data_IF_639516060156
#
_entry.id   IF_639516060156
#
_cell.length_a   1.000
_cell.length_b   1.000
_cell.length_c   1.000
_cell.angle_alpha   90.00
_cell.angle_beta   90.00
_cell.angle_gamma   90.00
#
_symmetry.space_group_name_H-M   'P 1'
#
loop_
_entity.id
_entity.type
_entity.pdbx_description
1 polymer ?
#
# COMPACT_ATOMS: atom_id res chain seq x y z
N UNK A 1 67.32 26.18 3.00
CA UNK A 1 67.53 26.38 1.89
C UNK A 1 66.87 24.80 1.20
N UNK A 2 65.63 25.09 1.05
CA UNK A 2 65.43 24.49 -0.63
C UNK A 2 65.18 23.11 -1.30
N UNK A 3 64.38 22.22 -1.56
CA UNK A 3 63.27 22.89 -2.40
C UNK A 3 61.83 21.93 -2.23
N UNK A 4 60.61 22.54 -2.94
CA UNK A 4 59.58 21.34 -3.31
C UNK A 4 59.30 20.32 -4.61
N UNK A 5 58.09 19.99 -4.64
CA UNK A 5 57.83 19.45 -5.98
C UNK A 5 57.88 18.15 -6.69
N UNK A 6 56.76 17.48 -6.82
CA UNK A 6 56.19 16.92 -7.95
C UNK A 6 55.02 15.78 -7.03
N UNK A 7 53.88 16.48 -7.36
CA UNK A 7 52.61 16.91 -8.45
C UNK A 7 51.93 15.70 -9.24
N UNK A 8 50.74 14.76 -9.17
CA UNK A 8 49.83 14.74 -9.58
C UNK A 8 50.24 14.27 -10.96
N UNK A 9 49.41 13.03 -10.65
CA UNK A 9 48.39 12.31 -11.93
C UNK A 9 47.17 11.54 -11.61
N UNK A 10 46.21 11.96 -11.97
CA UNK A 10 44.60 11.81 -11.66
C UNK A 10 43.91 12.36 -12.75
N UNK A 11 44.27 10.98 -13.47
CA UNK A 11 43.00 11.25 -15.10
C UNK A 11 41.81 10.16 -14.78
N UNK A 12 40.49 10.57 -14.91
CA UNK A 12 39.67 10.68 -15.74
C UNK A 12 39.54 10.52 -17.11
N UNK A 13 38.04 9.51 -16.78
CA UNK A 13 36.93 9.30 -17.94
C UNK A 13 36.97 9.72 -19.17
N UNK A 14 37.65 9.10 -20.34
CA UNK A 14 36.61 9.57 -21.57
C UNK A 14 35.44 8.96 -21.98
N UNK A 15 34.26 10.16 -22.29
CA UNK A 15 33.31 9.79 -23.15
C UNK A 15 33.43 9.95 -24.21
N UNK A 16 33.05 9.19 -25.31
CA UNK A 16 33.05 9.64 -26.68
C UNK A 16 31.65 9.39 -27.18
N UNK A 17 31.05 10.45 -27.99
CA UNK A 17 29.74 10.18 -28.31
C UNK A 17 29.10 10.17 -29.97
N UNK A 18 28.01 9.63 -30.04
CA UNK A 18 27.00 10.05 -30.79
C UNK A 18 27.43 9.59 -32.57
N UNK A 19 26.43 9.08 -33.27
CA UNK A 19 25.80 9.15 -34.16
C UNK A 19 25.67 7.93 -35.47
N UNK A 20 24.31 7.31 -35.87
CA UNK A 20 23.24 7.75 -36.15
C UNK A 20 23.08 7.00 -37.25
N UNK A 21 21.43 5.98 -37.28
CA UNK A 21 20.84 5.32 -38.48
C UNK A 21 21.50 4.55 -39.89
N UNK A 22 20.69 3.21 -40.12
CA UNK A 22 19.92 3.14 -41.25
C UNK A 22 19.35 2.06 -40.88
N UNK A 23 17.81 1.91 -41.32
CA UNK A 23 17.32 0.87 -41.36
C UNK A 23 17.11 -0.16 -42.24
N UNK A 24 17.49 -1.37 -42.20
CA UNK A 24 16.91 -2.55 -43.35
C UNK A 24 16.43 -3.73 -42.94
N UNK A 25 14.76 -3.88 -42.86
CA UNK A 25 14.06 -5.64 -42.51
C UNK A 25 14.43 -6.54 -43.14
N UNK A 26 14.09 -7.67 -42.61
CA UNK A 26 13.64 -8.65 -43.52
C UNK A 26 14.01 -10.14 -42.70
N UNK A 27 13.20 -11.16 -42.34
CA UNK A 27 13.56 -12.64 -42.47
C UNK A 27 14.02 -13.16 -40.93
N UNK A 28 13.15 -13.68 -40.81
CA UNK A 28 13.33 -14.03 -38.94
C UNK A 28 13.83 -15.50 -39.57
N UNK A 29 14.60 -16.31 -38.44
CA UNK A 29 13.93 -18.02 -37.94
C UNK A 29 13.84 -18.09 -36.43
N UNK A 30 12.64 -18.50 -36.11
CA UNK A 30 12.73 -19.20 -35.00
C UNK A 30 13.55 -20.26 -34.19
N UNK A 31 14.28 -20.33 -33.46
CA UNK A 31 14.80 -21.54 -33.13
C UNK A 31 14.86 -21.29 -31.41
N UNK A 32 13.98 -22.06 -30.79
CA UNK A 32 14.56 -21.98 -29.41
C UNK A 32 15.71 -21.83 -28.55
N UNK A 33 16.50 -21.38 -28.01
CA UNK A 33 17.66 -22.12 -27.25
C UNK A 33 17.11 -21.17 -25.90
N UNK A 34 16.38 -21.64 -24.81
CA UNK A 34 16.40 -21.32 -23.41
C UNK A 34 18.03 -21.58 -23.27
N UNK A 35 18.59 -20.88 -23.06
CA UNK A 35 19.78 -20.11 -22.20
C UNK A 35 19.49 -18.64 -21.27
N UNK A 36 18.83 -19.83 -20.01
CA UNK A 36 18.80 -19.03 -18.73
C UNK A 36 19.50 -20.16 -17.86
N UNK A 37 20.86 -19.28 -18.42
CA UNK A 37 22.32 -19.09 -17.01
C UNK A 37 21.97 -18.63 -15.97
N UNK A 38 21.09 -18.64 -15.11
CA UNK A 38 20.98 -18.34 -13.53
C UNK A 38 21.01 -19.38 -12.77
N UNK A 39 22.63 -20.00 -12.79
CA UNK A 39 23.49 -20.48 -11.30
C UNK A 39 23.17 -19.96 -10.28
N UNK A 40 21.88 -18.93 -9.50
CA UNK A 40 22.20 -18.77 -8.27
C UNK A 40 21.70 -19.46 -7.40
N UNK A 41 22.74 -20.66 -7.41
CA UNK A 41 23.28 -21.61 -6.28
C UNK A 41 23.77 -21.15 -5.19
N UNK A 42 22.67 -20.24 -4.08
CA UNK A 42 23.34 -20.28 -2.68
C UNK A 42 22.17 -19.67 -1.78
N UNK A 43 20.81 -20.32 -2.25
CA UNK A 43 19.49 -20.00 -1.68
C UNK A 43 19.85 -21.09 -0.32
N UNK A 44 20.39 -21.02 0.44
CA UNK A 44 20.23 -22.12 1.44
C UNK A 44 18.81 -22.63 1.98
N UNK A 45 18.28 -23.49 1.76
CA UNK A 45 16.85 -23.61 2.36
C UNK A 45 16.44 -23.69 3.78
N UNK A 46 16.51 -22.22 4.51
CA UNK A 46 16.34 -22.20 6.03
C UNK A 46 14.84 -22.47 6.01
N UNK A 47 14.52 -23.71 5.43
CA UNK A 47 13.32 -24.07 5.64
C UNK A 47 13.12 -24.63 7.18
N UNK A 48 11.34 -25.01 7.50
CA UNK A 48 11.29 -25.20 8.54
C UNK A 48 11.85 -26.50 9.54
N UNK A 49 12.96 -26.39 9.57
CA UNK A 49 13.54 -27.63 10.60
C UNK A 49 13.58 -27.04 11.68
N UNK A 50 13.22 -28.27 12.71
CA UNK A 50 13.02 -27.80 14.07
C UNK A 50 14.27 -28.62 14.42
N UNK A 51 15.47 -27.41 14.40
CA UNK A 51 16.63 -28.28 15.77
C UNK A 51 16.34 -28.14 16.51
N UNK A 52 17.40 -28.66 17.61
CA UNK A 52 17.96 -28.69 18.54
C UNK A 52 18.84 -26.97 19.51
N UNK A 53 18.49 -26.75 20.53
CA UNK A 53 19.32 -25.78 21.44
C UNK A 53 20.60 -26.49 21.42
N UNK A 54 21.94 -26.00 21.53
CA UNK A 54 23.16 -26.31 21.33
C UNK A 54 23.81 -25.68 23.13
N UNK A 55 24.05 -26.66 23.80
CA UNK A 55 24.74 -26.55 25.26
C UNK A 55 25.56 -24.95 24.93
N UNK A 56 25.60 -24.44 26.24
CA UNK A 56 27.02 -23.09 25.81
C UNK A 56 27.06 -22.43 24.89
N UNK A 57 25.68 -21.64 24.53
CA UNK A 57 25.78 -20.73 23.46
C UNK A 57 24.97 -19.38 24.04
N UNK A 58 25.57 -18.41 24.27
CA UNK A 58 24.67 -17.23 24.97
C UNK A 58 24.64 -16.36 23.94
N UNK A 59 23.22 -16.00 23.59
CA UNK A 59 22.90 -15.03 22.73
C UNK A 59 21.93 -14.04 23.35
N UNK A 60 22.48 -12.42 22.69
CA UNK A 60 21.59 -11.43 22.88
C UNK A 60 21.61 -10.54 21.75
N UNK A 61 20.58 -9.67 22.17
CA UNK A 61 19.98 -9.02 21.13
C UNK A 61 19.86 -7.56 21.69
N UNK A 62 20.17 -6.53 20.45
CA UNK A 62 19.83 -4.96 20.87
C UNK A 62 19.28 -4.30 19.73
N UNK A 63 18.52 -3.37 19.87
CA UNK A 63 17.57 -2.62 18.88
C UNK A 63 18.08 -1.31 19.16
N UNK A 64 19.05 -0.84 18.26
CA UNK A 64 20.28 -0.05 18.73
C UNK A 64 19.80 1.28 18.44
N UNK A 65 19.30 1.24 17.42
CA UNK A 65 17.83 2.48 16.73
C UNK A 65 16.68 2.29 17.75
N UNK A 66 16.53 1.82 18.32
CA UNK A 66 15.10 1.40 18.69
C UNK A 66 14.92 1.25 20.16
N UNK A 67 15.14 1.48 20.84
CA UNK A 67 15.16 1.28 22.28
C UNK A 67 13.95 0.84 22.94
N UNK A 68 12.41 2.04 22.55
CA UNK A 68 11.53 1.70 22.36
C UNK A 68 10.72 0.26 21.63
N UNK A 69 11.43 -0.22 21.01
CA UNK A 69 10.44 -1.59 19.94
C UNK A 69 9.75 -1.14 18.99
N UNK A 70 9.61 -0.14 18.66
CA UNK A 70 8.55 0.45 17.79
C UNK A 70 8.95 0.62 15.79
N UNK A 71 8.33 -0.46 15.96
CA UNK A 71 8.76 -0.73 14.11
C UNK A 71 7.63 0.13 13.18
N UNK A 72 8.10 0.97 12.47
CA UNK A 72 7.41 1.27 11.30
C UNK A 72 7.14 0.26 10.24
N UNK A 73 5.87 0.26 9.98
CA UNK A 73 5.55 -0.72 8.40
C UNK A 73 5.87 -0.79 7.37
N UNK A 74 6.74 -1.54 6.80
CA UNK A 74 7.09 -0.95 5.25
C UNK A 74 8.94 -0.61 5.61
N UNK A 75 9.17 -0.20 6.65
CA UNK A 75 10.58 0.48 6.72
C UNK A 75 11.63 -0.78 7.34
N UNK A 76 12.97 -0.41 7.21
CA UNK A 76 13.87 -1.49 7.59
C UNK A 76 14.04 -1.21 9.19
N UNK A 77 14.07 -2.12 9.76
CA UNK A 77 14.65 -2.12 11.81
C UNK A 77 15.41 -2.84 11.55
N UNK A 78 16.87 -2.32 12.09
CA UNK A 78 18.16 -2.84 12.36
C UNK A 78 18.00 -3.64 13.76
N UNK A 79 18.62 -4.80 13.98
CA UNK A 79 18.98 -5.86 15.22
C UNK A 79 19.89 -5.92 14.89
N UNK A 80 20.80 -5.77 16.19
CA UNK A 80 22.37 -7.00 16.42
C UNK A 80 21.95 -7.91 17.25
N UNK A 81 22.63 -8.78 17.04
CA UNK A 81 22.34 -10.09 17.12
C UNK A 81 23.81 -10.48 17.80
N UNK A 82 24.14 -10.42 19.38
CA UNK A 82 25.76 -11.05 19.63
C UNK A 82 25.59 -12.47 20.19
N UNK A 83 26.62 -12.94 19.58
CA UNK A 83 26.64 -14.83 19.83
C UNK A 83 28.34 -14.55 21.24
N UNK A 84 28.24 -15.17 21.86
CA UNK A 84 29.13 -15.44 22.42
C UNK A 84 29.20 -17.26 22.96
N UNK A 85 30.66 -17.63 22.19
CA UNK A 85 30.72 -19.05 22.64
C UNK A 85 31.26 -19.51 23.79
N UNK A 86 30.57 -19.65 24.88
CA UNK A 86 31.06 -20.29 25.82
C UNK A 86 31.66 -22.11 25.63
N UNK A 87 31.45 -22.50 24.41
CA UNK A 87 31.56 -23.97 24.15
C UNK A 87 33.23 -24.36 24.30
N UNK A 88 33.72 -25.13 23.78
CA UNK A 88 35.05 -26.23 23.51
C UNK A 88 35.10 -25.80 22.30
N UNK A 89 33.64 -26.11 21.13
CA UNK A 89 34.28 -26.03 19.70
C UNK A 89 33.82 -24.63 19.16
N UNK A 90 33.97 -24.34 17.98
CA UNK A 90 33.95 -23.39 16.85
C UNK A 90 32.47 -23.62 16.36
N UNK A 91 31.79 -22.51 16.48
CA UNK A 91 30.61 -22.34 16.19
C UNK A 91 30.56 -21.72 14.86
N UNK A 92 29.63 -22.55 14.18
CA UNK A 92 29.59 -21.39 12.20
C UNK A 92 27.80 -20.95 12.56
N UNK A 93 27.70 -19.72 12.03
CA UNK A 93 26.69 -19.15 12.09
C UNK A 93 26.12 -19.23 10.66
N UNK A 94 24.95 -19.63 10.37
CA UNK A 94 24.31 -19.90 9.20
C UNK A 94 23.66 -18.99 8.71
N UNK A 95 22.44 -18.83 9.77
CA UNK A 95 21.63 -17.44 9.39
C UNK A 95 20.75 -17.10 10.65
N UNK A 96 20.10 -15.86 10.45
CA UNK A 96 19.36 -15.87 11.06
C UNK A 96 17.91 -15.56 10.44
N UNK A 97 16.87 -15.54 11.43
CA UNK A 97 15.38 -15.42 10.33
C UNK A 97 14.38 -15.06 11.63
N UNK A 98 13.36 -14.47 11.29
CA UNK A 98 12.22 -13.52 12.63
C UNK A 98 10.97 -14.27 12.45
N UNK A 99 9.73 -14.01 13.16
CA UNK A 99 9.09 -14.20 12.49
C UNK A 99 8.10 -13.14 13.87
N UNK A 100 6.73 -12.85 13.12
CA UNK A 100 5.94 -12.20 13.84
C UNK A 100 4.20 -13.11 14.51
N UNK A 101 4.16 -12.52 15.64
CA UNK A 101 3.23 -13.64 15.68
C UNK A 101 1.64 -12.92 16.43
N UNK A 102 0.79 -12.99 16.92
CA UNK A 102 0.01 -12.12 17.70
C UNK A 102 0.33 -12.42 18.73
N UNK A 103 0.07 -10.97 19.76
CA UNK A 103 0.19 -11.43 20.81
C UNK A 103 -0.70 -12.32 21.60
N UNK A 104 -1.60 -12.50 21.82
CA UNK A 104 -2.58 -13.19 22.19
C UNK A 104 -2.95 -14.90 21.97
N UNK A 105 -1.92 -15.07 20.76
CA UNK A 105 -1.69 -16.45 20.50
C UNK A 105 -0.32 -16.58 19.70
N UNK A 106 0.97 -16.86 20.35
CA UNK A 106 2.01 -16.99 19.75
C UNK A 106 1.97 -18.38 18.79
N UNK A 107 1.04 -19.14 17.94
CA UNK A 107 0.75 -19.45 17.70
C UNK A 107 0.36 -19.68 16.10
N UNK A 108 -0.18 -18.62 16.60
CA UNK A 108 -0.86 -17.88 15.12
C UNK A 108 -0.22 -16.99 14.52
N UNK A 109 0.56 -17.60 13.33
CA UNK A 109 1.76 -16.54 12.75
C UNK A 109 0.87 -15.88 11.75
N UNK A 110 1.84 -14.60 12.06
CA UNK A 110 1.08 -13.08 10.95
C UNK A 110 1.92 -13.04 10.09
N UNK A 111 3.20 -13.45 10.11
CA UNK A 111 4.70 -13.20 8.95
C UNK A 111 5.73 -13.38 9.21
N UNK A 112 6.04 -13.90 8.45
CA UNK A 112 7.33 -14.79 8.43
C UNK A 112 8.65 -13.04 7.42
N UNK A 113 9.42 -12.73 8.24
CA UNK A 113 10.48 -12.20 7.96
C UNK A 113 11.58 -12.22 6.90
N UNK A 114 12.71 -11.74 6.46
CA UNK A 114 13.84 -11.98 5.94
C UNK A 114 14.19 -12.61 6.62
N UNK A 115 15.19 -14.05 5.54
CA UNK A 115 16.18 -14.49 6.36
C UNK A 115 17.35 -14.10 6.09
N UNK A 116 18.36 -14.01 7.09
CA UNK A 116 19.37 -13.34 6.54
C UNK A 116 20.45 -14.14 6.69
N UNK A 117 21.17 -14.63 5.59
CA UNK A 117 23.13 -16.22 6.18
C UNK A 117 23.93 -14.74 5.65
N UNK A 118 24.68 -15.52 6.69
CA UNK A 118 25.89 -14.90 6.75
C UNK A 118 27.33 -15.83 6.30
N UNK A 119 26.96 -16.45 5.26
CA UNK A 119 28.18 -17.19 4.43
C UNK A 119 29.11 -18.34 5.39
N UNK A 120 28.54 -18.98 6.27
CA UNK A 120 29.06 -19.59 7.39
C UNK A 120 29.61 -18.84 8.22
N UNK A 121 29.61 -17.67 8.65
CA UNK A 121 30.67 -17.16 9.55
C UNK A 121 30.91 -17.61 10.96
N UNK A 122 32.58 -18.19 11.23
CA UNK A 122 32.87 -19.00 12.22
C UNK A 122 33.32 -18.38 13.15
N UNK A 123 32.58 -18.34 14.63
CA UNK A 123 33.17 -17.91 15.95
C UNK A 123 33.99 -18.77 16.59
N UNK A 124 35.03 -18.40 17.44
CA UNK A 124 35.70 -19.27 17.86
C UNK A 124 35.43 -19.53 19.49
N UNK A 125 35.93 -20.25 19.69
CA UNK A 125 36.05 -20.50 21.07
C UNK A 125 36.16 -19.57 21.89
N UNK A 126 35.09 -19.74 23.08
CA UNK A 126 35.41 -18.42 24.11
C UNK A 126 35.56 -16.84 23.59
N UNK A 127 35.25 -16.99 22.45
CA UNK A 127 34.59 -15.29 21.57
C UNK A 127 33.67 -15.36 21.63
N UNK A 128 33.07 -14.03 21.10
CA UNK A 128 32.00 -13.39 20.77
C UNK A 128 32.38 -12.37 19.33
N UNK A 129 31.13 -12.91 19.13
CA UNK A 129 30.80 -12.57 17.63
C UNK A 129 29.73 -11.29 17.64
N UNK A 130 29.17 -10.44 16.87
CA UNK A 130 27.89 -9.82 16.21
C UNK A 130 27.65 -9.70 14.87
N UNK A 131 26.36 -10.07 14.85
CA UNK A 131 25.27 -10.74 13.31
C UNK A 131 24.41 -9.22 13.50
N UNK A 132 25.31 -8.15 12.76
CA UNK A 132 23.36 -7.21 12.34
C UNK A 132 22.69 -7.91 11.73
N UNK A 133 21.08 -7.89 11.89
CA UNK A 133 19.80 -8.28 11.28
C UNK A 133 18.93 -7.48 10.71
N UNK A 134 18.81 -7.45 9.75
CA UNK A 134 18.12 -6.20 8.74
C UNK A 134 16.85 -6.79 8.73
N UNK A 135 15.46 -6.30 9.11
CA UNK A 135 14.02 -7.14 8.58
C UNK A 135 13.37 -5.81 8.46
N UNK A 136 12.55 -5.81 7.34
CA UNK A 136 11.23 -4.82 7.30
C UNK A 136 10.21 -5.66 7.38
N UNK A 137 8.99 -4.94 8.32
CA UNK A 137 7.71 -5.77 7.99
C UNK A 137 6.84 -4.88 7.09
N UNK A 138 5.78 -6.21 6.76
CA UNK A 138 4.74 -5.67 5.36
C UNK A 138 3.66 -4.25 6.49
N UNK A 139 4.68 -3.41 5.19
CA UNK A 139 3.20 -1.35 5.00
C UNK A 139 2.01 -1.93 5.18
N UNK A 140 1.58 -3.27 4.91
CA UNK A 140 -0.07 -3.37 4.89
C UNK A 140 -0.59 -3.88 6.27
N UNK A 141 0.95 -4.49 6.79
CA UNK A 141 0.38 -4.96 8.70
C UNK A 141 -0.21 -3.75 9.54
N UNK A 142 -1.41 -3.99 10.06
CA UNK A 142 -2.49 -3.00 11.15
C UNK A 142 -1.12 -2.76 12.33
N UNK A 143 -1.33 -1.80 12.05
CA UNK A 143 -0.37 -0.39 13.57
C UNK A 143 -1.70 -1.85 14.56
N UNK A 144 -0.51 -2.10 15.38
CA UNK A 144 -0.79 -2.67 16.88
C UNK A 144 0.68 -3.20 17.35
N UNK A 145 0.07 -4.05 18.45
CA UNK A 145 1.31 -4.82 19.19
C UNK A 145 1.32 -6.08 18.72
N UNK A 146 2.05 -6.80 18.38
CA UNK A 146 2.74 -7.94 17.72
C UNK A 146 4.37 -8.65 18.51
N UNK A 147 3.78 -10.23 18.44
CA UNK A 147 5.11 -11.24 18.98
C UNK A 147 6.50 -10.97 18.23
N UNK A 148 7.36 -10.36 18.37
CA UNK A 148 8.49 -11.29 17.35
C UNK A 148 9.22 -12.31 18.03
N UNK A 149 9.45 -13.15 17.26
CA UNK A 149 10.23 -14.67 17.51
C UNK A 149 11.30 -14.45 16.63
N UNK A 150 12.35 -13.93 17.21
CA UNK A 150 13.91 -14.33 16.35
C UNK A 150 14.88 -15.45 16.42
N UNK A 151 15.22 -16.24 15.80
CA UNK A 151 16.09 -17.30 15.70
C UNK A 151 17.42 -17.37 14.87
N UNK A 152 17.93 -17.66 15.35
CA UNK A 152 19.31 -17.83 14.79
C UNK A 152 19.70 -19.53 14.44
N UNK A 153 20.37 -19.78 13.43
CA UNK A 153 20.75 -20.90 13.07
C UNK A 153 22.50 -20.95 13.26
N UNK A 154 22.67 -22.07 13.23
CA UNK A 154 24.27 -22.45 13.44
C UNK A 154 24.54 -23.96 13.46
N UNK A 155 25.97 -23.89 12.94
CA UNK A 155 26.12 -25.31 13.44
C UNK A 155 27.51 -25.48 14.02
N UNK A 156 27.21 -26.47 14.98
CA UNK A 156 28.92 -26.90 15.35
C UNK A 156 28.70 -28.34 15.53
N UNK A 157 30.35 -28.76 14.74
CA UNK A 157 30.56 -29.89 14.25
C UNK A 157 29.81 -30.26 13.33
N UNK A 158 29.32 -29.86 11.86
CA UNK A 158 28.36 -30.46 11.34
C UNK A 158 27.19 -30.72 11.42
N UNK A 159 26.71 -30.13 12.83
CA UNK A 159 25.41 -30.38 13.28
C UNK A 159 24.41 -29.29 13.36
N UNK A 160 23.84 -29.18 12.45
CA UNK A 160 23.08 -27.64 13.24
C UNK A 160 21.72 -27.92 14.64
N UNK A 161 22.13 -26.71 14.49
CA UNK A 161 21.57 -26.05 15.74
C UNK A 161 20.42 -24.78 16.04
N UNK A 162 19.32 -24.37 16.26
CA UNK A 162 18.92 -23.39 16.61
C UNK A 162 18.73 -22.69 17.54
N UNK A 163 18.73 -21.57 17.94
CA UNK A 163 18.35 -21.04 19.40
C UNK A 163 17.15 -19.55 19.08
N UNK A 164 16.14 -19.23 20.17
CA UNK A 164 15.63 -18.16 19.81
C UNK A 164 16.20 -16.97 20.76
N UNK A 165 16.93 -16.16 19.88
CA UNK A 165 17.49 -15.01 20.57
C UNK A 165 16.64 -13.71 21.33
N UNK A 166 15.70 -14.21 20.39
CA UNK A 166 14.58 -13.20 21.16
C UNK A 166 13.05 -13.48 20.92
N UNK A 167 12.42 -13.34 22.17
CA UNK A 167 10.94 -13.68 22.05
C UNK A 167 10.52 -12.62 23.13
N UNK A 168 9.66 -11.88 22.06
CA UNK A 168 9.08 -10.47 23.42
C UNK A 168 8.36 -9.55 22.24
N UNK A 169 7.29 -8.94 22.64
CA UNK A 169 6.56 -8.07 22.04
C UNK A 169 6.99 -6.45 21.40
N UNK A 170 7.28 -6.32 20.23
CA UNK A 170 7.00 -4.92 19.28
C UNK A 170 5.40 -4.11 19.21
N UNK A 171 5.94 -3.11 18.92
CA UNK A 171 4.55 -2.59 18.91
C UNK A 171 4.78 -1.74 17.41
N UNK A 172 4.35 -2.22 16.20
CA UNK A 172 4.30 -1.71 14.64
C UNK A 172 3.03 -0.61 14.54
N UNK A 173 3.76 0.14 13.74
CA UNK A 173 3.08 1.78 13.68
C UNK A 173 3.66 1.85 12.31
N UNK A 174 2.15 2.53 11.54
CA UNK A 174 2.35 3.01 10.17
C UNK A 174 3.14 3.91 9.71
N UNK A 175 4.18 3.34 8.46
CA UNK A 175 5.10 4.24 8.30
C UNK A 175 4.08 5.54 7.73
N UNK A 176 3.75 6.42 7.73
CA UNK A 176 2.46 7.23 6.96
C UNK A 176 3.57 8.21 6.29
N UNK A 177 3.55 8.00 5.05
CA UNK A 177 3.84 8.57 3.46
C UNK A 177 2.18 10.15 3.70
N UNK A 178 2.50 11.13 3.25
CA UNK A 178 1.82 12.50 3.44
C UNK A 178 0.45 11.66 2.86
N UNK A 179 0.92 10.76 2.25
CA UNK A 179 -0.58 10.28 0.79
C UNK A 179 -1.30 8.44 1.35
N UNK A 180 -1.81 8.76 2.68
CA UNK A 180 -2.24 7.20 2.78
C UNK A 180 -3.53 6.70 2.17
N UNK A 181 -3.58 5.44 1.93
CA UNK A 181 -4.59 4.60 1.33
C UNK A 181 -6.17 5.17 1.94
N UNK A 182 -6.36 4.98 3.15
CA UNK A 182 -7.30 6.01 4.14
C UNK A 182 -7.32 7.58 3.45
N UNK A 183 -6.63 8.35 3.01
CA UNK A 183 -6.77 9.45 2.74
C UNK A 183 -7.39 9.46 1.17
N UNK A 184 -6.37 8.69 0.38
CA UNK A 184 -7.01 8.73 -1.33
C UNK A 184 -8.34 8.33 -1.20
N UNK A 185 -8.55 7.00 -0.56
CA UNK A 185 -10.02 6.70 -0.52
C UNK A 185 -11.30 7.92 -0.52
N UNK A 186 -10.77 8.17 1.13
CA UNK A 186 -11.96 9.36 1.73
C UNK A 186 -11.78 10.53 0.28
N UNK A 187 -11.10 10.96 0.10
CA UNK A 187 -10.99 12.58 -0.96
C UNK A 187 -12.29 11.82 -2.51
N UNK A 188 -11.37 10.66 -2.95
CA UNK A 188 -12.31 9.98 -4.09
C UNK A 188 -13.73 9.85 -3.66
N UNK A 189 -13.94 9.00 -2.30
CA UNK A 189 -15.12 9.16 -2.30
C UNK A 189 -16.03 10.53 -2.14
N UNK A 190 -15.27 11.40 -1.27
CA UNK A 190 -16.21 12.87 -1.23
C UNK A 190 -16.30 13.35 -2.40
N UNK A 191 -14.99 13.67 -3.62
CA UNK A 191 -15.30 13.92 -4.96
C UNK A 191 -16.62 13.08 -5.06
N UNK A 192 -16.62 11.71 -5.35
CA UNK A 192 -17.65 11.09 -6.43
C UNK A 192 -19.18 11.69 -5.16
N UNK A 193 -19.06 11.75 -4.32
CA UNK A 193 -20.52 12.20 -3.52
C UNK A 193 -20.93 13.66 -4.05
N UNK A 194 -19.81 14.66 -4.04
CA UNK A 194 -20.34 15.98 -4.70
C UNK A 194 -20.11 15.98 -6.12
N UNK A 195 -20.36 14.90 -7.01
CA UNK A 195 -20.53 14.82 -8.28
C UNK A 195 -21.68 14.19 -8.30
N UNK A 196 -22.30 13.25 -7.27
CA UNK A 196 -23.31 12.75 -7.52
C UNK A 196 -25.04 13.83 -6.99
N UNK A 197 -23.98 14.65 -5.71
CA UNK A 197 -25.07 15.47 -5.24
C UNK A 197 -25.53 16.60 -6.32
N UNK A 198 -23.97 17.41 -6.90
CA UNK A 198 -24.40 18.05 -7.83
C UNK A 198 -25.47 17.78 -9.05
N UNK A 199 -25.49 16.30 -9.73
CA UNK A 199 -26.22 15.91 -10.29
C UNK A 199 -27.93 15.45 -10.27
N UNK A 200 -27.82 15.05 -8.08
CA UNK A 200 -29.08 15.30 -7.87
C UNK A 200 -29.68 16.45 -7.74
N UNK A 201 -29.27 17.90 -7.78
CA UNK A 201 -30.08 19.29 -7.03
C UNK A 201 -29.82 19.86 -8.70
N UNK A 202 -29.08 19.67 -9.95
CA UNK A 202 -29.49 19.59 -11.26
C UNK A 202 -30.47 18.73 -11.58
N UNK A 203 -31.22 17.34 -11.00
CA UNK A 203 -32.46 17.10 -11.40
C UNK A 203 -33.43 17.13 -10.36
N UNK A 204 -33.07 17.90 -9.31
CA UNK A 204 -34.83 17.95 -8.76
C UNK A 204 -34.72 19.76 -9.20
N UNK A 205 -33.94 20.73 -10.09
CA UNK A 205 -34.29 21.78 -10.54
C UNK A 205 -34.87 22.01 -11.60
N UNK A 206 -34.26 20.64 -12.80
CA UNK A 206 -35.01 19.97 -13.93
C UNK A 206 -36.46 19.86 -13.71
N UNK A 207 -36.79 18.92 -12.41
CA UNK A 207 -38.26 18.57 -12.35
C UNK A 207 -39.25 19.81 -11.20
N UNK A 208 -38.48 20.46 -11.21
CA UNK A 208 -39.16 21.75 -10.72
C UNK A 208 -39.48 22.66 -11.42
N UNK A 209 -38.28 22.83 -13.37
CA UNK A 209 -38.52 23.76 -13.64
C UNK A 209 -39.55 23.50 -15.27
N UNK A 210 -39.40 21.26 -15.11
CA UNK A 210 -40.40 21.15 -16.11
C UNK A 210 -41.96 21.41 -15.97
N UNK A 211 -42.43 21.83 -14.27
CA UNK A 211 -43.91 22.07 -13.93
C UNK A 211 -44.07 23.49 -14.42
N UNK A 212 -43.16 24.56 -14.84
CA UNK A 212 -43.00 25.71 -14.93
C UNK A 212 -43.28 25.67 -17.10
N UNK A 213 -43.37 25.08 -17.61
CA UNK A 213 -43.49 24.96 -19.15
C UNK A 213 -44.92 24.58 -19.13
N UNK A 214 -46.31 25.25 -18.98
CA UNK A 214 -47.56 24.50 -19.53
C UNK A 214 -48.04 25.92 -19.43
N UNK A 215 -48.38 26.58 -20.62
CA UNK A 215 -49.00 26.37 -21.69
C UNK A 215 -48.36 27.32 -23.10
N UNK A 216 -48.82 26.51 -24.34
CA UNK A 216 -48.71 27.46 -25.39
C UNK A 216 -49.55 28.65 -25.67
N UNK A 217 -48.90 29.72 -26.30
CA UNK A 217 -50.02 31.01 -26.38
C UNK A 217 -50.65 30.50 -27.47
N UNK A 218 -52.26 30.26 -27.40
CA UNK A 218 -53.08 30.05 -27.95
C UNK A 218 -53.09 31.51 -28.43
N UNK A 219 -52.79 31.49 -30.04
CA UNK A 219 -53.28 32.93 -30.70
C UNK A 219 -54.72 32.56 -30.97
N UNK A 220 -55.19 33.15 -30.42
CA UNK A 220 -56.76 34.13 -30.43
C UNK A 220 -56.62 34.76 -31.38
N UNK A 221 -57.19 34.67 -32.52
CA UNK A 221 -57.28 35.88 -33.42
C UNK A 221 -58.71 36.71 -32.95
N UNK A 222 -58.47 37.89 -33.54
CA UNK A 222 -59.77 38.92 -33.97
C UNK A 222 -60.75 38.46 -34.31
N UNK A 223 -62.04 38.13 -32.90
CA UNK A 223 -63.08 37.88 -32.98
C UNK A 223 -63.88 39.02 -32.62
N UNK A 224 -64.55 39.78 -33.95
CA UNK A 224 -65.53 40.41 -33.15
C UNK A 224 -66.57 39.59 -32.16
N UNK A 225 -66.86 40.04 -31.19
CA UNK A 225 -68.30 39.99 -30.62
C UNK A 225 -69.46 39.79 -31.28
N UNK A 226 -69.86 39.00 -31.95
CA UNK A 226 -71.25 38.61 -33.12
C UNK A 226 -72.22 38.81 -31.86
N UNK A 227 -73.23 40.08 -32.02
CA UNK A 227 -74.07 39.98 -30.90
C UNK A 227 -75.39 39.57 -31.31
N UNK A 228 -75.38 38.62 -32.53
CA UNK A 228 -76.08 37.95 -32.83
C UNK A 228 -76.65 36.61 -32.20
N UNK A 229 -75.78 36.03 -31.33
CA UNK A 229 -76.42 34.64 -30.52
C UNK A 229 -76.89 35.70 -29.06
N UNK A 230 -77.39 36.09 -28.74
CA UNK A 230 -78.57 36.73 -27.96
C UNK A 230 -79.62 36.70 -28.24
N UNK A 231 -80.10 37.26 -29.35
CA UNK A 231 -81.38 37.30 -29.94
C UNK A 231 -82.41 35.86 -30.41
N UNK A 232 -82.00 34.77 -30.87
CA UNK A 232 -82.43 33.55 -30.92
C UNK A 232 -82.96 33.05 -29.35
N UNK A 233 -82.25 33.46 -28.18
CA UNK A 233 -82.63 33.01 -26.74
C UNK A 233 -83.41 33.82 -26.02
N UNK A 234 -84.17 34.97 -26.81
CA UNK A 234 -85.53 34.98 -25.98
C UNK A 234 -86.85 34.39 -26.30
N UNK A 235 -86.94 33.91 -25.56
CA UNK A 235 -88.26 33.24 -24.96
C UNK A 235 -88.26 31.75 -24.29
N UNK A 236 -86.46 31.59 -24.28
CA UNK A 236 -86.27 29.94 -23.49
C UNK A 236 -86.15 30.42 -22.07
N UNK A 237 -86.28 29.09 -21.08
CA UNK A 237 -85.99 29.25 -19.92
C UNK A 237 -84.76 29.59 -19.40
N UNK A 238 -83.89 29.82 -19.86
CA UNK A 238 -82.38 30.06 -19.76
C UNK A 238 -81.74 31.16 -19.52
N UNK A 239 -82.31 32.24 -19.61
CA UNK A 239 -82.25 33.66 -19.53
C UNK A 239 -83.55 33.96 -17.78
N UNK A 240 -84.17 33.13 -17.85
CA UNK A 240 -84.70 33.34 -16.05
C UNK A 240 -83.72 32.89 -15.13
N UNK A 241 -83.07 32.06 -15.31
CA UNK A 241 -82.30 31.31 -14.32
C UNK A 241 -80.95 32.43 -14.15
N UNK A 242 -80.82 32.89 -14.94
CA UNK A 242 -79.80 33.67 -14.99
C UNK A 242 -80.07 35.04 -14.27
N UNK A 243 -81.54 35.63 -14.58
CA UNK A 243 -81.91 36.86 -13.87
C UNK A 243 -82.44 36.56 -12.36
N UNK A 244 -82.52 35.39 -12.01
CA UNK A 244 -83.06 35.07 -10.53
C UNK A 244 -81.45 34.60 -10.09
N UNK A 245 -79.94 34.30 -10.75
CA UNK A 245 -78.81 33.87 -9.91
C UNK A 245 -78.46 35.15 -9.69
N UNK A 246 -79.06 36.71 -10.54
CA UNK A 246 -78.18 37.76 -10.12
C UNK A 246 -78.91 38.74 -8.89
N UNK A 247 -80.21 38.03 -8.90
CA UNK A 247 -80.68 38.94 -7.84
C UNK A 247 -80.64 38.51 -6.55
N UNK A 248 -80.00 37.38 -6.25
CA UNK A 248 -79.89 36.34 -4.70
C UNK A 248 -78.73 37.05 -4.16
N UNK A 249 -77.48 38.03 -4.51
CA UNK A 249 -76.17 38.58 -4.48
C UNK A 249 -76.11 40.14 -3.94
N UNK A 250 -76.72 40.51 -3.57
CA UNK A 250 -76.70 41.54 -2.66
C UNK A 250 -77.44 41.97 -1.12
#
# INVERSE_FOLDING_TARGET
MQNWTCLDCFRLNEIARSQSDSDAEVAGTVEEVSDLGIVGENAQDFGDENFSQAPGVDIVCVFPKNSARLVNAGEETELLVGVKNDGELPITVVGIRASVHLPFDHKLLVQNLSAQGFNNATVPASAQATFPYIFAVSKYLQPGSFDLVGTIIFEIDQQPYQSTFYNGTIEVVESGGFISTESVFLVTLGIALLFLFGLWLQSQIQNLSRKSKRAPKVEVGTGARDASVDEWLQGTALRQSQSQKSKKKK
#
